data_IF_141340810060
#
_entry.id   IF_141340810060
#
_cell.length_a   1.000
_cell.length_b   1.000
_cell.length_c   1.000
_cell.angle_alpha   90.00
_cell.angle_beta   90.00
_cell.angle_gamma   90.00
#
_symmetry.space_group_name_H-M   'P 1'
#
loop_
_entity.id
_entity.type
_entity.pdbx_description
1 polymer ?
#
# COMPACT_ATOMS: atom_id res chain seq x y z
N UNK A 1 6.17 -0.37 -13.48
CA UNK A 1 6.90 -0.04 -12.24
C UNK A 1 6.85 1.37 -12.23
N UNK A 2 6.20 2.25 -10.73
CA UNK A 2 5.96 4.01 -10.40
C UNK A 2 7.30 4.22 -10.70
N UNK A 3 7.23 5.04 -11.66
CA UNK A 3 8.46 5.82 -12.27
C UNK A 3 8.86 7.06 -11.24
N UNK A 4 9.16 6.28 -10.18
CA UNK A 4 10.18 7.84 -9.22
C UNK A 4 11.05 8.74 -9.96
N UNK A 5 10.24 9.78 -10.27
CA UNK A 5 10.69 10.96 -10.36
C UNK A 5 11.08 11.98 -9.67
N UNK A 6 12.49 13.08 -9.70
CA UNK A 6 12.26 13.79 -8.90
C UNK A 6 11.00 14.63 -8.19
N UNK A 7 10.56 14.99 -9.11
CA UNK A 7 9.03 15.43 -8.65
C UNK A 7 8.31 14.79 -7.28
N UNK A 8 7.90 13.65 -7.85
CA UNK A 8 7.50 12.25 -6.77
C UNK A 8 8.75 12.07 -5.98
N UNK A 9 10.07 12.49 -5.36
CA UNK A 9 10.59 11.88 -4.66
C UNK A 9 10.45 13.47 -3.92
N UNK A 10 10.93 14.67 -4.47
CA UNK A 10 10.26 16.00 -3.45
C UNK A 10 9.13 16.32 -2.78
N UNK A 11 7.75 15.35 -2.87
CA UNK A 11 6.61 15.19 -1.91
C UNK A 11 6.68 14.25 -1.05
N UNK A 12 7.85 13.32 -0.99
CA UNK A 12 7.95 12.12 -0.04
C UNK A 12 8.85 12.67 1.19
N UNK A 13 9.45 14.20 1.32
CA UNK A 13 9.84 14.56 2.36
C UNK A 13 9.35 14.30 3.78
N UNK A 14 9.80 13.71 4.08
CA UNK A 14 9.25 13.19 5.92
C UNK A 14 10.31 13.19 6.96
N UNK A 15 10.31 14.00 8.10
CA UNK A 15 10.60 13.49 9.44
C UNK A 15 10.70 12.42 9.62
N UNK A 16 11.63 11.46 10.38
CA UNK A 16 11.46 10.46 11.31
C UNK A 16 10.43 9.98 12.18
N UNK A 17 10.03 11.26 12.47
CA UNK A 17 8.80 11.34 13.66
C UNK A 17 7.16 11.63 12.86
N UNK A 18 7.30 11.76 11.61
CA UNK A 18 5.78 11.43 11.11
C UNK A 18 6.03 10.08 10.34
N UNK A 19 7.25 9.42 10.30
CA UNK A 19 7.48 7.97 9.46
C UNK A 19 7.00 7.25 10.65
N UNK A 20 6.73 7.76 12.07
CA UNK A 20 6.18 6.33 12.89
C UNK A 20 4.95 5.98 13.11
N UNK A 21 4.20 6.68 12.19
CA UNK A 21 3.10 5.85 12.01
C UNK A 21 2.46 5.01 10.61
N UNK A 22 3.43 4.87 9.82
CA UNK A 22 3.68 4.05 8.59
C UNK A 22 3.23 2.45 9.06
N UNK A 23 4.18 2.19 10.54
CA UNK A 23 3.90 0.55 10.73
C UNK A 23 2.03 0.06 11.10
N UNK A 24 1.64 1.51 11.74
CA UNK A 24 0.83 0.94 11.77
C UNK A 24 -0.59 1.10 10.17
N UNK A 25 -0.14 1.61 9.53
CA UNK A 25 -1.02 1.66 7.94
C UNK A 25 -0.88 0.79 7.28
N UNK A 26 0.56 0.32 7.63
CA UNK A 26 1.17 -1.03 6.85
C UNK A 26 -0.21 -1.94 7.12
N UNK A 27 0.22 -2.42 8.96
CA UNK A 27 -0.88 -3.44 9.04
C UNK A 27 -2.31 -3.22 8.77
N UNK A 28 -2.68 -1.60 8.75
CA UNK A 28 -4.13 -1.52 8.19
C UNK A 28 -4.15 -2.53 6.66
N UNK A 29 -3.51 -1.81 6.05
CA UNK A 29 -3.31 -2.41 4.56
C UNK A 29 -3.21 -3.91 4.45
N UNK A 30 -2.46 -4.55 5.23
CA UNK A 30 -2.48 -6.15 5.17
C UNK A 30 -3.38 -6.69 5.95
N UNK A 31 -4.41 -6.39 6.73
CA UNK A 31 -5.49 -6.44 6.95
C UNK A 31 -6.57 -6.20 6.63
N UNK A 32 -6.68 -5.28 5.72
CA UNK A 32 -7.54 -5.34 4.04
C UNK A 32 -7.65 -5.98 3.17
N UNK A 33 -6.22 -6.50 3.02
CA UNK A 33 -5.92 -7.49 1.86
C UNK A 33 -5.96 -9.34 2.46
N UNK A 34 -6.05 -9.27 3.22
CA UNK A 34 -6.31 -10.46 3.62
C UNK A 34 -8.25 -11.00 4.14
N UNK A 35 -8.84 -9.57 4.03
CA UNK A 35 -10.69 -9.76 4.58
C UNK A 35 -10.94 -10.30 3.19
N UNK A 36 -9.92 -9.55 2.07
CA UNK A 36 -10.71 -9.69 0.44
C UNK A 36 -9.92 -10.78 0.00
N UNK A 37 -8.91 -11.00 0.52
CA UNK A 37 -8.55 -12.80 0.19
C UNK A 37 -9.47 -14.11 0.68
N UNK A 38 -9.80 -13.75 2.01
CA UNK A 38 -10.58 -14.72 2.43
C UNK A 38 -11.97 -14.45 2.12
N UNK A 39 -12.53 -13.50 1.73
CA UNK A 39 -14.17 -12.93 1.27
C UNK A 39 -14.24 -13.86 -0.13
N UNK A 40 -13.56 -14.08 -1.54
CA UNK A 40 -13.50 -14.72 -2.77
C UNK A 40 -14.54 -14.01 -3.59
N UNK A 41 -14.87 -12.52 -3.16
CA UNK A 41 -15.76 -11.88 -3.97
C UNK A 41 -14.82 -10.52 -4.53
N UNK A 42 -15.24 -10.39 -5.93
CA UNK A 42 -14.97 -9.13 -6.52
C UNK A 42 -15.47 -8.08 -5.92
N UNK A 43 -14.90 -7.50 -5.41
CA UNK A 43 -15.29 -6.41 -4.39
C UNK A 43 -16.55 -4.95 -5.19
N UNK A 44 -17.55 -4.94 -4.56
CA UNK A 44 -18.54 -4.02 -5.31
C UNK A 44 -18.44 -2.96 -4.25
N UNK A 45 -18.98 -1.60 -4.88
CA UNK A 45 -18.96 -0.14 -4.72
C UNK A 45 -19.45 -0.04 -3.03
N UNK A 46 -20.29 -1.63 -2.66
CA UNK A 46 -21.00 -0.62 -1.34
C UNK A 46 -19.80 -1.48 -0.17
N UNK A 47 -18.93 -1.96 -0.67
CA UNK A 47 -18.37 -3.04 0.67
C UNK A 47 -17.19 -2.30 0.98
N UNK A 48 -16.55 -1.34 0.15
CA UNK A 48 -15.43 -0.14 0.44
C UNK A 48 -16.24 1.04 0.94
N UNK A 49 -17.25 1.50 0.92
CA UNK A 49 -18.15 2.68 1.85
C UNK A 49 -17.70 2.84 2.87
N UNK A 50 -16.64 2.18 3.92
CA UNK A 50 -16.59 2.63 4.72
C UNK A 50 -15.14 2.87 5.46
N UNK A 51 -14.20 2.81 3.86
CA UNK A 51 -12.93 2.93 3.94
C UNK A 51 -12.82 4.73 3.51
N UNK A 52 -12.00 5.07 4.60
CA UNK A 52 -11.61 6.11 4.96
C UNK A 52 -10.61 6.98 3.97
N UNK A 53 -9.71 6.23 3.55
CA UNK A 53 -8.91 6.71 2.57
C UNK A 53 -8.97 6.89 1.31
N UNK A 54 -9.11 7.97 0.45
CA UNK A 54 -9.98 8.10 -0.47
C UNK A 54 -8.98 7.67 -1.82
N UNK A 55 -7.86 7.30 -1.67
CA UNK A 55 -6.93 6.95 -2.62
C UNK A 55 -7.15 5.53 -2.19
N UNK A 56 -6.69 4.92 -1.22
CA UNK A 56 -6.88 2.96 -1.36
C UNK A 56 -8.23 2.57 -1.78
N UNK A 57 -9.51 3.40 -1.06
CA UNK A 57 -10.69 3.01 -1.53
C UNK A 57 -10.49 3.13 -3.22
N UNK A 58 -10.03 4.13 -3.66
CA UNK A 58 -10.33 4.55 -5.40
C UNK A 58 -9.94 3.00 -6.01
N UNK A 59 -8.61 2.76 -5.72
CA UNK A 59 -7.64 1.89 -5.79
C UNK A 59 -8.24 0.41 -5.76
N UNK A 60 -8.74 -0.40 -4.78
CA UNK A 60 -9.64 -1.06 -4.49
C UNK A 60 -11.62 -1.34 -5.23
N UNK A 61 -11.69 -0.11 -5.90
CA UNK A 61 -12.76 -0.04 -7.00
C UNK A 61 -12.23 -0.61 -7.87
N UNK A 62 -11.06 0.16 -8.69
CA UNK A 62 -10.33 -0.60 -9.70
C UNK A 62 -9.94 -2.50 -10.07
N UNK A 63 -9.87 -2.24 -8.69
CA UNK A 63 -9.09 -4.03 -8.19
C UNK A 63 -10.83 -4.65 -8.44
N UNK A 64 -11.68 -4.28 -8.12
CA UNK A 64 -12.85 -4.84 -8.54
C UNK A 64 -13.53 -4.38 -9.70
N UNK A 65 -13.17 -4.04 -10.27
CA UNK A 65 -13.67 -3.73 -11.72
C UNK A 65 -12.35 -4.96 -12.57
N UNK A 66 -11.96 -5.82 -11.89
CA UNK A 66 -10.77 -6.80 -12.10
C UNK A 66 -9.34 -6.10 -13.28
N UNK A 67 -9.08 -4.85 -13.23
CA UNK A 67 -7.95 -3.89 -13.18
C UNK A 67 -7.09 -4.78 -12.71
N UNK A 68 -5.80 -5.22 -13.30
CA UNK A 68 -4.41 -5.76 -12.61
C UNK A 68 -3.43 -5.17 -13.85
N UNK A 69 -2.37 -5.51 -13.19
CA UNK A 69 -0.93 -4.97 -14.20
C UNK A 69 -0.67 -3.88 -14.41
N UNK A 70 -0.18 -3.94 -15.26
CA UNK A 70 0.26 -2.29 -15.67
C UNK A 70 -0.89 -1.59 -16.54
N UNK A 71 -1.95 -1.90 -17.08
CA UNK A 71 -2.93 -0.97 -16.85
C UNK A 71 -3.28 -0.10 -15.29
N UNK A 72 -3.54 -1.12 -14.60
CA UNK A 72 -3.86 -0.44 -12.69
C UNK A 72 -2.57 0.22 -12.42
N UNK A 73 -1.12 -0.02 -12.81
CA UNK A 73 -0.19 0.49 -12.29
C UNK A 73 0.27 2.05 -13.09
N UNK A 74 0.13 2.25 -14.13
CA UNK A 74 -0.56 3.40 -15.07
C UNK A 74 -1.44 4.38 -14.41
N UNK A 75 -2.64 4.09 -13.97
CA UNK A 75 -3.49 4.51 -13.45
C UNK A 75 -2.98 4.80 -11.64
N UNK A 76 -2.53 4.37 -11.08
CA UNK A 76 -2.18 4.58 -9.67
C UNK A 76 -0.88 5.90 -9.84
N UNK A 77 -0.01 5.34 -11.15
CA UNK A 77 0.88 6.62 -11.39
C UNK A 77 0.27 7.96 -11.79
N UNK A 78 -0.43 8.25 -12.31
CA UNK A 78 -1.50 9.34 -12.98
C UNK A 78 -1.91 9.57 -12.29
N UNK A 79 -2.60 8.72 -10.63
CA UNK A 79 -3.28 9.41 -9.37
C UNK A 79 -1.84 10.50 -8.42
N UNK A 80 -1.23 9.23 -8.67
CA UNK A 80 -0.12 9.88 -7.48
C UNK A 80 0.34 10.88 -8.28
N UNK A 81 0.91 11.30 -9.52
CA UNK A 81 1.78 12.70 -10.46
C UNK A 81 0.97 13.73 -10.06
N UNK A 82 -0.88 13.35 -10.12
CA UNK A 82 -1.79 14.91 -9.33
C UNK A 82 -1.99 14.69 -8.62
N UNK A 83 -1.69 13.78 -7.69
CA UNK A 83 -1.75 14.19 -5.99
C UNK A 83 -1.28 15.54 -5.66
N UNK A 84 -2.16 16.30 -4.70
CA UNK A 84 -1.80 17.44 -3.96
C UNK A 84 -1.67 17.13 -2.88
N UNK A 85 -1.36 15.93 -2.38
CA UNK A 85 -0.78 15.46 -1.03
C UNK A 85 0.68 15.49 -0.97
N UNK A 86 1.42 15.98 0.40
CA UNK A 86 3.24 15.97 0.23
C UNK A 86 3.39 15.91 1.53
N UNK A 87 5.07 15.12 2.21
CA UNK A 87 5.03 14.65 3.62
C UNK A 87 4.55 13.37 3.28
N UNK A 88 4.29 12.99 4.93
CA UNK A 88 3.63 11.49 5.24
C UNK A 88 2.43 10.97 4.64
N UNK A 89 1.14 11.80 4.13
CA UNK A 89 0.00 11.95 3.15
C UNK A 89 0.75 11.28 2.12
N UNK A 90 1.22 11.81 1.42
CA UNK A 90 2.23 11.55 -0.07
C UNK A 90 2.85 9.68 -0.10
N UNK A 91 3.67 9.90 0.80
CA UNK A 91 3.77 8.96 1.16
C UNK A 91 3.12 7.89 1.43
N UNK A 92 2.22 8.12 2.17
CA UNK A 92 0.69 6.81 2.44
C UNK A 92 0.02 6.49 1.17
N UNK A 93 0.31 7.63 0.60
CA UNK A 93 -0.79 7.06 -0.97
C UNK A 93 0.23 6.29 -1.96
N UNK A 94 1.91 6.20 -2.07
CA UNK A 94 2.85 5.77 -2.12
C UNK A 94 2.55 4.34 -1.98
N UNK A 95 2.79 3.84 -0.54
CA UNK A 95 2.40 2.88 0.44
C UNK A 95 0.69 1.95 -0.38
N UNK A 96 0.10 2.87 -0.15
CA UNK A 96 -1.43 2.33 -0.53
C UNK A 96 -1.29 1.81 -2.30
N UNK A 97 -0.73 2.37 -3.10
CA UNK A 97 -0.39 2.14 -4.67
C UNK A 97 0.32 0.93 -4.56
N UNK A 98 1.43 0.58 -3.88
CA UNK A 98 2.13 -0.38 -4.11
C UNK A 98 0.97 -1.72 -3.41
N UNK A 99 -0.02 -1.57 -2.11
CA UNK A 99 -0.42 -2.16 -1.57
C UNK A 99 -1.76 -2.88 -2.60
N UNK A 100 -2.18 -1.67 -3.03
CA UNK A 100 -3.41 -2.12 -4.37
C UNK A 100 -2.87 -2.96 -5.25
N UNK A 101 -1.61 -2.89 -5.92
CA UNK A 101 -0.91 -3.63 -6.46
C UNK A 101 -0.92 -4.64 -6.17
N UNK A 102 -0.27 -5.36 -5.30
CA UNK A 102 0.18 -6.42 -4.59
C UNK A 102 -1.34 -7.18 -4.51
N UNK A 103 -2.23 -6.80 -3.82
CA UNK A 103 -4.20 -6.98 -3.29
C UNK A 103 -4.20 -7.63 -4.88
N UNK A 104 -3.86 -6.49 -5.86
CA UNK A 104 -4.85 -6.33 -7.93
C UNK A 104 -3.90 -8.18 -7.95
N UNK A 105 -2.57 -8.33 -8.02
CA UNK A 105 -1.63 -9.43 -8.69
C UNK A 105 -1.74 -10.56 -7.51
N UNK A 106 -2.79 -10.60 -6.24
CA UNK A 106 -3.08 -11.72 -5.52
C UNK A 106 -1.54 -12.14 -4.73
N UNK A 107 -0.93 -11.23 -4.32
CA UNK A 107 0.30 -11.95 -3.21
C UNK A 107 -0.34 -12.05 -2.37
N UNK A 108 0.62 -12.62 -1.38
CA UNK A 108 0.22 -13.42 -0.17
C UNK A 108 1.03 -12.59 0.80
N UNK A 109 0.60 -12.31 1.85
CA UNK A 109 1.45 -11.53 3.12
C UNK A 109 2.41 -11.24 3.27
N UNK A 110 3.73 -12.20 2.96
CA UNK A 110 4.91 -11.98 3.45
C UNK A 110 5.22 -11.32 2.29
N UNK A 111 5.10 -11.07 0.54
CA UNK A 111 6.01 -10.87 -0.52
C UNK A 111 5.38 -8.96 -0.02
N UNK A 112 3.60 -8.96 0.35
CA UNK A 112 3.65 -7.47 0.02
C UNK A 112 4.28 -6.51 1.75
N UNK A 113 4.09 -7.75 2.98
CA UNK A 113 5.00 -6.85 3.71
C UNK A 113 6.96 -6.80 3.71
N UNK A 114 7.39 -6.93 2.43
CA UNK A 114 8.26 -6.74 2.15
C UNK A 114 8.88 -6.02 1.13
N UNK A 115 7.51 -5.64 0.10
CA UNK A 115 7.56 -3.75 -0.51
C UNK A 115 6.88 -3.09 0.29
N UNK A 116 6.46 -3.09 1.11
CA UNK A 116 5.91 -2.14 2.23
C UNK A 116 6.75 -1.65 3.32
N UNK A 117 7.16 -2.47 4.40
CA UNK A 117 7.90 -2.61 5.08
C UNK A 117 9.57 -1.53 5.27
N UNK A 118 9.89 -1.52 3.97
CA UNK A 118 10.81 -0.38 2.98
C UNK A 118 10.74 1.07 3.36
N UNK A 119 9.35 1.63 3.38
CA UNK A 119 8.79 2.83 3.12
C UNK A 119 8.75 3.45 5.06
N UNK A 120 9.20 2.43 5.95
CA UNK A 120 9.45 3.26 6.91
C UNK A 120 11.28 3.01 7.40
N UNK A 121 12.13 2.54 6.07
CA UNK A 121 13.79 2.68 6.26
C UNK A 121 14.17 1.18 7.10
N UNK A 122 15.29 1.05 6.50
CA UNK A 122 15.70 -0.23 6.25
C UNK A 122 15.58 -1.20 7.86
N UNK A 123 16.16 -0.41 9.02
CA UNK A 123 16.13 -0.96 10.09
C UNK A 123 15.26 -1.49 10.47
N UNK A 124 13.72 -0.85 10.39
CA UNK A 124 12.60 -1.23 10.98
C UNK A 124 11.63 -2.15 9.74
N UNK A 125 12.09 -2.37 8.48
CA UNK A 125 12.05 -3.45 7.69
C UNK A 125 12.63 -4.75 8.03
N UNK A 126 14.06 -4.80 8.63
CA UNK A 126 15.10 -6.13 8.99
C UNK A 126 14.30 -6.36 10.12
N UNK A 127 14.29 -5.52 11.25
CA UNK A 127 13.29 -6.29 12.60
C UNK A 127 12.52 -6.10 12.44
N UNK A 128 11.09 -6.29 11.99
CA UNK A 128 10.11 -6.37 11.62
C UNK A 128 9.75 -7.62 10.96
N UNK A 129 10.56 -8.17 9.87
CA UNK A 129 10.67 -9.32 9.02
C UNK A 129 12.01 -10.46 10.16
N UNK A 130 12.23 -9.98 10.86
CA UNK A 130 12.99 -10.93 11.93
C UNK A 130 12.13 -11.13 13.04
N UNK A 131 11.36 -10.44 13.33
CA UNK A 131 10.47 -10.84 14.42
C UNK A 131 9.62 -12.08 13.93
N UNK A 132 9.09 -11.62 12.90
CA UNK A 132 7.99 -12.21 12.29
C UNK A 132 8.39 -14.01 11.74
N UNK A 133 9.64 -13.84 11.71
CA UNK A 133 10.40 -14.95 11.84
C UNK A 133 10.45 -16.13 12.61
N UNK A 134 10.37 -15.23 13.80
CA UNK A 134 10.60 -15.98 15.00
C UNK A 134 9.18 -16.59 15.65
N UNK A 135 8.10 -15.78 15.25
CA UNK A 135 7.05 -16.21 15.56
C UNK A 135 6.10 -16.97 14.85
N UNK A 136 6.54 -17.28 13.55
CA UNK A 136 6.48 -18.70 12.93
C UNK A 136 7.42 -20.16 13.17
N UNK A 137 8.04 -20.07 13.64
CA UNK A 137 9.08 -20.95 14.16
C UNK A 137 9.09 -21.96 15.31
N UNK A 138 7.97 -21.34 16.08
CA UNK A 138 7.52 -22.28 17.16
C UNK A 138 6.24 -22.72 17.20
#
# INVERSE_FOLDING_TARGET
MIYWNADLAAKIRCSSEEMKILPSYIDYLVGSANKIAQGGIQPTSGQFSSEKDDFFRYGLLLVGEGLSGEILEEILAVLLYVSKAEGIDFLKQCIAAEAILSIANGEDEEIMLRKLLPYCGIDVALDTIAQRKSEHAD
#
